data_IF_882030997031
#
_entry.id   IF_882030997031
#
_cell.length_a   1.000
_cell.length_b   1.000
_cell.length_c   1.000
_cell.angle_alpha   90.00
_cell.angle_beta   90.00
_cell.angle_gamma   90.00
#
_symmetry.space_group_name_H-M   'P 1'
#
loop_
_entity.id
_entity.type
_entity.pdbx_description
1 polymer ?
#
# COMPACT_ATOMS: atom_id res chain seq x y z
N UNK A 1 10.01 -4.77 -14.33
CA UNK A 1 10.57 -4.51 -15.61
C UNK A 1 9.06 -4.12 -16.48
N UNK A 2 9.26 -3.19 -16.82
CA UNK A 2 8.03 -2.52 -18.23
C UNK A 2 9.18 -2.03 -19.65
N UNK A 3 8.31 -2.94 -20.53
CA UNK A 3 8.93 -2.49 -21.63
C UNK A 3 7.70 -1.27 -22.09
N UNK A 4 8.18 -0.25 -22.77
CA UNK A 4 7.83 0.49 -23.33
C UNK A 4 8.01 1.34 -24.84
N UNK A 5 6.91 1.54 -25.56
CA UNK A 5 7.30 2.17 -26.71
C UNK A 5 8.57 3.37 -26.59
N UNK A 6 9.37 3.27 -28.34
CA UNK A 6 10.11 4.21 -28.55
C UNK A 6 11.50 3.24 -28.08
N UNK A 7 11.61 2.21 -27.52
CA UNK A 7 13.03 1.05 -26.94
C UNK A 7 13.12 1.49 -25.97
N UNK A 8 11.85 2.12 -24.83
CA UNK A 8 12.03 2.65 -23.54
C UNK A 8 11.94 0.90 -22.52
N UNK A 9 12.28 1.60 -21.03
CA UNK A 9 12.71 0.38 -20.23
C UNK A 9 12.14 1.20 -18.72
N UNK A 10 11.40 0.63 -17.88
CA UNK A 10 10.73 1.19 -16.81
C UNK A 10 11.12 0.27 -16.24
N UNK A 11 12.30 0.67 -14.87
CA UNK A 11 13.07 -0.67 -14.15
C UNK A 11 12.47 0.19 -12.90
N UNK A 12 11.94 -0.95 -11.80
CA UNK A 12 11.25 -0.60 -10.76
C UNK A 12 11.69 -1.15 -9.55
N UNK A 13 11.90 -0.73 -8.34
CA UNK A 13 12.60 -1.82 -7.34
C UNK A 13 11.90 -1.66 -5.93
N UNK A 14 11.19 -2.10 -4.84
CA UNK A 14 10.21 -1.87 -4.00
C UNK A 14 10.85 -2.57 -2.95
N UNK A 15 11.11 -1.61 -1.69
CA UNK A 15 11.89 -1.94 -0.37
C UNK A 15 10.63 -1.88 0.43
N UNK A 16 10.52 -2.71 1.30
CA UNK A 16 9.71 -2.70 2.54
C UNK A 16 9.94 -1.48 3.63
N UNK A 17 10.09 -1.08 4.35
CA UNK A 17 10.19 0.01 5.22
C UNK A 17 10.33 -0.73 6.32
N UNK A 18 9.94 -1.87 6.48
CA UNK A 18 10.15 -2.38 8.29
C UNK A 18 11.43 -3.31 8.33
N UNK A 19 12.47 -2.61 7.10
CA UNK A 19 14.05 -3.62 7.37
C UNK A 19 14.61 -3.12 8.87
N UNK A 20 15.48 -4.32 9.18
CA UNK A 20 16.09 -4.19 10.27
C UNK A 20 16.80 -3.84 10.72
N UNK A 21 17.79 -3.81 9.29
CA UNK A 21 19.38 -2.74 9.36
C UNK A 21 19.73 -1.50 9.09
N UNK A 22 19.63 -0.34 9.93
CA UNK A 22 19.67 0.88 9.68
C UNK A 22 20.02 1.48 7.99
N UNK A 23 21.22 1.03 8.26
CA UNK A 23 22.39 1.04 7.04
C UNK A 23 22.17 0.58 5.44
N UNK A 24 20.91 -0.13 5.50
CA UNK A 24 20.06 -0.32 4.50
C UNK A 24 19.79 0.95 3.95
N UNK A 25 20.15 0.92 2.36
CA UNK A 25 20.00 2.08 1.51
C UNK A 25 19.04 1.55 0.29
N UNK A 26 17.44 2.20 0.25
CA UNK A 26 16.55 1.41 -0.59
C UNK A 26 17.08 1.78 -2.07
N UNK A 27 18.03 3.28 -2.18
CA UNK A 27 18.76 3.65 -3.16
C UNK A 27 19.48 2.47 -4.27
N UNK A 28 20.78 2.09 -2.62
CA UNK A 28 22.08 1.35 -3.31
C UNK A 28 21.52 0.18 -3.42
N UNK A 29 20.69 -0.59 -2.58
CA UNK A 29 20.12 -1.51 -3.16
C UNK A 29 19.52 -2.09 -4.64
N UNK A 30 18.83 -0.60 -5.25
CA UNK A 30 18.22 -0.71 -6.43
C UNK A 30 19.77 -0.24 -7.34
N UNK A 31 20.66 0.44 -7.31
CA UNK A 31 21.58 0.32 -8.28
C UNK A 31 22.43 -1.36 -7.87
N UNK A 32 22.65 -2.07 -7.00
CA UNK A 32 22.96 -3.43 -7.01
C UNK A 32 22.10 -4.50 -7.77
N UNK A 33 20.49 -3.48 -7.77
CA UNK A 33 19.76 -4.49 -8.66
C UNK A 33 20.31 -4.40 -10.25
N UNK A 34 20.37 -3.18 -10.57
CA UNK A 34 20.69 -2.87 -11.89
C UNK A 34 21.64 -3.92 -12.30
N UNK A 35 22.72 -4.22 -11.47
CA UNK A 35 24.20 -5.02 -12.44
C UNK A 35 23.95 -6.73 -12.20
N UNK A 36 22.53 -6.45 -11.56
CA UNK A 36 22.13 -8.26 -11.42
C UNK A 36 21.75 -9.10 -13.12
N UNK A 37 22.83 -9.84 -14.09
CA UNK A 37 22.96 -10.21 -15.46
C UNK A 37 22.01 -10.15 -16.08
N UNK A 38 21.03 -10.47 -15.57
CA UNK A 38 19.68 -10.40 -16.58
C UNK A 38 18.99 -9.29 -16.60
N UNK A 39 19.26 -7.91 -15.92
CA UNK A 39 18.52 -6.63 -15.45
C UNK A 39 19.63 -5.85 -16.41
N UNK A 40 20.82 -6.05 -16.30
CA UNK A 40 22.41 -5.60 -16.74
C UNK A 40 22.11 -5.66 -18.35
N UNK A 41 21.44 -6.70 -18.63
CA UNK A 41 21.76 -6.83 -20.52
C UNK A 41 20.21 -5.77 -20.68
N UNK A 42 19.68 -6.15 -20.13
CA UNK A 42 18.38 -4.95 -21.06
C UNK A 42 18.74 -3.46 -20.77
N UNK A 43 19.76 -3.18 -19.73
CA UNK A 43 20.45 -1.87 -19.76
C UNK A 43 21.33 -1.18 -20.73
N UNK A 44 21.86 -2.27 -21.53
CA UNK A 44 23.44 -2.00 -21.43
C UNK A 44 22.93 -1.16 -23.14
N UNK A 45 23.66 -0.49 -22.87
CA UNK A 45 23.92 0.64 -24.03
C UNK A 45 22.90 1.77 -24.24
N UNK A 46 22.04 1.57 -22.97
CA UNK A 46 20.53 2.35 -22.64
C UNK A 46 21.05 3.82 -22.00
N UNK A 47 20.68 4.66 -21.87
CA UNK A 47 20.52 6.16 -21.60
C UNK A 47 19.58 6.11 -20.51
N UNK A 48 19.75 6.86 -19.04
CA UNK A 48 18.44 7.21 -18.04
C UNK A 48 17.66 8.43 -18.48
N UNK A 49 16.72 8.60 -18.68
CA UNK A 49 15.66 9.92 -19.16
C UNK A 49 15.04 10.05 -18.42
N UNK A 50 14.84 9.50 -17.00
CA UNK A 50 14.10 9.58 -15.77
C UNK A 50 13.93 8.98 -14.62
N UNK A 51 13.99 9.34 -13.40
CA UNK A 51 13.79 8.77 -11.98
C UNK A 51 13.07 9.17 -11.55
N UNK A 52 12.46 8.65 -10.45
CA UNK A 52 11.73 9.08 -9.29
C UNK A 52 11.49 7.50 -8.03
N UNK A 53 11.28 8.14 -6.87
CA UNK A 53 10.57 7.42 -5.68
C UNK A 53 9.63 7.96 -4.68
N UNK A 54 8.46 6.89 -4.65
CA UNK A 54 7.65 6.87 -3.72
C UNK A 54 7.34 6.52 -2.46
N UNK A 55 7.30 6.61 -1.34
CA UNK A 55 6.35 5.81 -0.32
C UNK A 55 4.93 5.52 -0.24
N UNK A 56 4.93 4.28 -0.30
CA UNK A 56 3.30 3.74 -0.30
C UNK A 56 3.20 3.35 0.69
N UNK A 57 1.77 3.70 1.36
CA UNK A 57 1.23 3.32 2.82
C UNK A 57 0.80 1.97 2.59
N UNK A 58 1.23 0.64 3.20
CA UNK A 58 0.35 -0.70 2.89
C UNK A 58 -0.31 -1.04 4.09
N UNK A 59 -0.56 -0.11 5.06
CA UNK A 59 -1.45 -0.84 6.44
C UNK A 59 -2.94 -1.99 6.17
N UNK A 60 -3.50 -0.97 4.89
CA UNK A 60 -4.74 -1.84 5.13
C UNK A 60 -5.51 -1.25 5.86
N UNK A 61 -7.05 -2.60 5.92
CA UNK A 61 -8.03 -1.65 6.47
C UNK A 61 -7.97 -1.11 8.36
N UNK A 62 -6.91 -1.64 8.94
CA UNK A 62 -6.99 -1.01 10.04
C UNK A 62 -6.19 -0.19 10.04
N UNK A 63 -5.36 0.63 9.30
CA UNK A 63 -4.48 1.51 8.99
C UNK A 63 -5.43 2.32 7.97
N UNK A 64 -6.48 2.66 7.94
CA UNK A 64 -7.03 3.62 7.57
C UNK A 64 -7.23 5.02 8.25
N UNK A 65 -6.93 6.08 8.00
CA UNK A 65 -7.45 7.06 9.25
C UNK A 65 -8.69 7.67 8.77
N UNK A 66 -8.62 8.31 9.79
CA UNK A 66 -9.77 9.42 9.15
C UNK A 66 -9.76 10.42 8.01
N UNK A 67 -10.33 9.55 7.15
CA UNK A 67 -10.06 10.29 5.59
C UNK A 67 -11.07 11.55 5.08
N UNK A 68 -11.52 11.57 5.82
CA UNK A 68 -12.52 13.10 5.77
C UNK A 68 -11.97 14.24 6.61
N UNK A 69 -11.31 15.26 6.85
CA UNK A 69 -11.46 16.60 7.45
C UNK A 69 -12.20 17.78 7.39
N UNK A 70 -12.69 18.55 7.35
CA UNK A 70 -12.89 20.34 7.31
C UNK A 70 -12.26 20.57 6.30
N UNK A 71 -12.96 20.78 5.01
CA UNK A 71 -12.64 21.39 3.83
C UNK A 71 -11.56 20.41 3.18
N UNK A 72 -11.52 18.82 3.19
CA UNK A 72 -10.70 18.18 2.61
C UNK A 72 -11.17 16.96 3.00
N UNK A 73 -10.46 15.90 2.25
CA UNK A 73 -10.37 14.32 2.08
C UNK A 73 -9.41 13.73 1.54
N UNK A 74 -8.91 12.69 2.12
CA UNK A 74 -7.60 11.72 1.84
C UNK A 74 -8.02 10.42 0.88
N UNK A 75 -7.54 10.25 -0.63
CA UNK A 75 -8.08 9.25 -1.58
C UNK A 75 -7.05 8.58 -1.75
N UNK A 76 -7.08 7.38 -2.45
CA UNK A 76 -6.45 6.16 -2.36
C UNK A 76 -5.10 6.28 -1.46
N UNK A 77 -4.27 6.45 -2.21
CA UNK A 77 -2.75 6.33 -1.67
C UNK A 77 -2.69 7.00 -0.89
N UNK A 78 -3.03 8.25 -0.74
CA UNK A 78 -2.72 8.92 0.37
C UNK A 78 -2.96 8.34 1.75
N UNK A 79 -4.44 7.90 1.92
CA UNK A 79 -5.27 7.31 2.62
C UNK A 79 -4.86 5.84 3.17
N UNK A 80 -4.08 5.00 2.04
CA UNK A 80 -3.30 3.94 2.34
C UNK A 80 -4.44 2.65 1.98
N UNK A 81 -4.97 3.32 0.96
CA UNK A 81 -5.98 2.51 0.17
C UNK A 81 -5.18 0.81 -0.50
N UNK A 82 -4.18 0.69 -0.40
CA UNK A 82 -3.64 -0.46 -1.01
C UNK A 82 -3.69 -1.86 -0.60
N UNK A 83 -4.08 -3.07 -1.78
CA UNK A 83 -4.61 -3.51 -1.14
C UNK A 83 -3.07 -4.88 -1.30
N UNK A 84 -2.48 -5.36 -0.45
CA UNK A 84 -1.23 -5.52 -0.43
C UNK A 84 -1.22 -6.66 -0.96
N UNK A 85 -1.43 -7.82 -0.64
CA UNK A 85 -1.57 -8.91 -1.68
C UNK A 85 -1.50 -9.13 -3.51
N UNK A 86 -2.62 -8.24 -3.59
CA UNK A 86 -2.73 -8.00 -5.08
C UNK A 86 -1.74 -6.78 -5.94
N UNK A 87 -0.80 -5.74 -4.82
CA UNK A 87 -0.12 -5.17 -5.19
C UNK A 87 -0.32 -3.99 -5.91
N UNK A 88 -1.58 -3.82 -5.32
CA UNK A 88 -2.32 -2.94 -6.54
C UNK A 88 -3.05 -1.87 -5.90
N UNK A 89 -3.15 -0.76 -5.61
CA UNK A 89 -4.33 0.67 -5.10
C UNK A 89 -5.38 1.29 -6.19
N UNK A 90 -4.77 0.79 -7.72
CA UNK A 90 -5.66 2.16 -8.53
C UNK A 90 -7.16 1.83 -8.47
N UNK A 91 -7.46 0.34 -8.33
CA UNK A 91 -9.31 0.53 -7.95
C UNK A 91 -9.88 0.91 -7.14
N UNK A 92 -9.06 0.86 -5.78
CA UNK A 92 -9.33 1.56 -4.35
C UNK A 92 -9.43 3.45 -4.75
N UNK A 93 -8.09 3.04 -5.41
CA UNK A 93 -8.23 4.66 -5.52
C UNK A 93 -9.29 5.70 -5.98
N UNK A 94 -9.68 4.79 -7.67
CA UNK A 94 -11.12 5.14 -8.42
C UNK A 94 -11.74 4.94 -7.50
N UNK A 95 -12.41 4.08 -7.01
CA UNK A 95 -13.70 3.96 -5.76
C UNK A 95 -13.20 5.17 -4.99
N UNK A 96 -12.41 5.33 -4.28
CA UNK A 96 -12.38 6.31 -3.29
C UNK A 96 -12.58 7.67 -3.90
N UNK A 97 -12.05 8.04 -5.18
CA UNK A 97 -12.74 9.34 -6.14
C UNK A 97 -14.26 9.52 -6.06
N UNK A 98 -14.56 8.39 -6.49
CA UNK A 98 -16.34 8.49 -6.59
C UNK A 98 -17.07 8.73 -5.36
N UNK A 99 -16.52 7.88 -4.60
CA UNK A 99 -17.27 8.10 -2.95
C UNK A 99 -17.01 9.60 -2.33
N UNK A 100 -15.92 9.83 -2.85
CA UNK A 100 -15.52 10.96 -2.11
C UNK A 100 -16.12 12.60 -3.47
N UNK A 101 -16.33 12.16 -4.35
CA UNK A 101 -16.81 13.18 -5.60
C UNK A 101 -18.56 13.14 -5.21
N UNK A 102 -18.88 12.25 -4.94
CA UNK A 102 -20.57 12.02 -4.20
C UNK A 102 -20.68 12.99 -3.59
N UNK A 103 -19.88 12.67 -2.05
CA UNK A 103 -20.24 13.69 -0.84
C UNK A 103 -19.64 14.98 -1.11
N UNK A 104 -18.88 15.42 -1.64
CA UNK A 104 -18.28 16.42 -2.13
C UNK A 104 -19.89 17.08 -2.84
N UNK A 105 -20.33 16.52 -4.15
CA UNK A 105 -21.40 16.95 -4.46
C UNK A 105 -22.58 17.43 -4.16
N UNK A 106 -23.28 16.46 -3.03
CA UNK A 106 -24.43 16.27 -1.76
C UNK A 106 -24.16 18.07 -0.97
N UNK A 107 -22.50 17.84 -0.05
CA UNK A 107 -22.35 19.20 0.46
C UNK A 107 -22.54 20.08 0.06
N UNK A 108 -22.33 20.36 -1.17
CA UNK A 108 -22.37 21.72 -2.29
C UNK A 108 -23.59 21.83 -2.45
N UNK A 109 -24.65 21.31 -2.85
CA UNK A 109 -25.86 20.89 -3.13
C UNK A 109 -27.05 21.24 -1.98
N UNK A 110 -26.46 21.34 -0.87
CA UNK A 110 -26.91 21.53 0.89
C UNK A 110 -26.19 22.71 1.39
N UNK A 111 -25.45 23.52 0.26
CA UNK A 111 -24.92 25.10 1.14
C UNK A 111 -23.97 25.15 2.02
N UNK A 112 -23.19 23.59 1.89
CA UNK A 112 -22.26 22.86 3.34
C UNK A 112 -21.14 23.03 2.85
N UNK A 113 -20.20 24.57 3.05
CA UNK A 113 -18.67 24.78 2.51
C UNK A 113 -17.70 24.38 3.61
N UNK A 114 -16.52 23.98 3.47
CA UNK A 114 -15.56 24.00 4.08
C UNK A 114 -16.12 22.57 5.34
N UNK A 115 -16.69 21.91 5.28
CA UNK A 115 -17.51 21.12 6.15
C UNK A 115 -16.68 19.54 6.51
N UNK A 116 -17.07 18.97 7.66
CA UNK A 116 -16.51 17.67 7.58
C UNK A 116 -17.71 16.77 7.10
N UNK A 117 -17.13 15.89 5.94
CA UNK A 117 -17.68 15.12 4.75
C UNK A 117 -17.80 13.74 5.82
N UNK A 118 -18.40 13.41 6.96
CA UNK A 118 -18.81 11.82 7.65
C UNK A 118 -19.56 11.17 6.80
N UNK A 119 -20.49 11.18 5.51
CA UNK A 119 -21.20 10.33 5.06
C UNK A 119 -19.67 9.59 4.32
N UNK A 120 -18.32 10.34 3.64
CA UNK A 120 -17.21 9.46 2.50
C UNK A 120 -16.86 8.89 3.92
N UNK A 121 -16.36 8.92 4.81
CA UNK A 121 -15.43 8.27 6.02
C UNK A 121 -16.42 6.76 6.15
N UNK A 122 -17.73 6.86 6.52
CA UNK A 122 -18.59 5.69 6.14
C UNK A 122 -18.77 5.09 5.02
N UNK A 123 -18.61 5.97 3.86
CA UNK A 123 -18.78 4.68 2.30
C UNK A 123 -17.40 4.06 2.04
N UNK A 124 -16.26 4.66 2.42
CA UNK A 124 -15.30 4.20 2.31
C UNK A 124 -15.27 3.22 3.09
N UNK A 125 -15.66 2.54 3.93
CA UNK A 125 -15.36 1.42 5.17
C UNK A 125 -15.97 0.52 4.57
N UNK A 126 -17.55 1.17 3.90
CA UNK A 126 -18.88 0.19 3.98
C UNK A 126 -18.53 -0.14 2.68
N UNK A 127 -18.33 0.10 1.70
CA UNK A 127 -18.45 0.10 0.30
C UNK A 127 -17.34 -0.51 -0.36
N UNK A 128 -17.35 -0.30 -1.89
CA UNK A 128 -16.06 -0.89 -2.08
C UNK A 128 -14.71 -1.31 -1.91
N UNK A 129 -14.34 -0.12 -1.50
CA UNK A 129 -13.21 0.11 -0.55
C UNK A 129 -12.69 -1.08 0.45
N UNK A 130 -13.69 -0.78 1.40
CA UNK A 130 -13.79 -1.59 2.55
C UNK A 130 -14.03 -3.08 2.30
N UNK A 131 -14.99 -3.29 1.56
CA UNK A 131 -14.95 -4.52 1.08
C UNK A 131 -14.09 -5.26 0.59
N UNK A 132 -13.36 -4.96 -0.25
CA UNK A 132 -12.03 -5.35 -0.72
C UNK A 132 -10.79 -5.43 0.51
N UNK A 133 -10.97 -4.66 0.87
CA UNK A 133 -9.29 -4.40 2.32
C UNK A 133 -9.83 -5.27 3.25
N UNK A 134 -11.43 -5.46 3.54
CA UNK A 134 -11.39 -6.25 4.72
C UNK A 134 -11.18 -8.05 4.50
N UNK A 135 -10.92 -8.19 3.34
CA UNK A 135 -11.01 -9.64 2.66
C UNK A 135 -9.27 -10.04 2.62
N UNK A 136 -8.54 -8.96 2.80
CA UNK A 136 -6.87 -8.85 2.80
C UNK A 136 -6.57 -8.56 4.45
N UNK A 137 -7.27 -8.08 4.98
CA UNK A 137 -7.13 -7.30 6.48
C UNK A 137 -6.08 -8.02 7.26
N UNK A 138 -6.11 -9.25 7.42
CA UNK A 138 -4.84 -10.27 8.17
C UNK A 138 -3.45 -10.24 7.51
N UNK A 139 -3.48 -10.14 6.20
CA UNK A 139 -2.20 -10.56 5.62
C UNK A 139 -0.71 -9.62 6.08
N UNK A 140 -0.91 -8.34 5.96
CA UNK A 140 -0.06 -8.14 6.45
C UNK A 140 0.43 -8.51 8.17
N UNK A 141 -0.57 -8.59 9.02
CA UNK A 141 -0.32 -8.47 10.42
C UNK A 141 0.82 -10.18 10.79
N UNK A 142 0.21 -10.93 9.63
CA UNK A 142 0.35 -12.27 9.42
C UNK A 142 1.93 -12.79 9.13
N UNK A 143 2.34 -11.41 8.31
CA UNK A 143 3.58 -11.43 7.63
C UNK A 143 4.40 -10.74 8.33
N UNK A 144 4.21 -9.76 9.40
CA UNK A 144 5.31 -9.04 10.44
C UNK A 144 5.29 -10.28 11.64
N UNK A 145 4.32 -10.91 11.95
CA UNK A 145 4.21 -12.37 12.66
C UNK A 145 5.23 -13.47 11.94
N UNK A 146 4.99 -13.80 11.15
CA UNK A 146 5.44 -15.21 10.84
C UNK A 146 6.23 -15.32 9.85
N UNK A 147 6.72 -14.05 9.47
CA UNK A 147 7.71 -13.62 7.98
C UNK A 147 6.83 -14.33 6.81
N UNK A 148 7.80 -14.02 5.41
CA UNK A 148 7.00 -13.65 4.26
C UNK A 148 6.35 -15.65 3.80
N UNK A 149 7.28 -16.52 4.02
CA UNK A 149 6.53 -17.81 3.98
C UNK A 149 5.56 -18.28 5.12
N UNK A 150 5.38 -17.50 5.88
CA UNK A 150 4.42 -18.00 7.55
C UNK A 150 3.29 -17.17 6.41
N UNK A 151 3.20 -16.00 6.53
CA UNK A 151 2.50 -15.07 6.57
C UNK A 151 1.65 -15.19 4.92
N UNK A 152 2.68 -15.91 4.28
CA UNK A 152 1.86 -16.11 2.80
C UNK A 152 0.89 -17.75 2.94
N UNK A 153 1.44 -18.47 3.73
CA UNK A 153 0.20 -20.11 3.78
C UNK A 153 -0.77 -19.38 4.57
N UNK A 154 -0.60 -18.74 6.07
CA UNK A 154 -1.88 -18.22 6.89
C UNK A 154 -2.05 -16.88 6.48
N UNK A 155 -2.19 -16.00 5.84
CA UNK A 155 -2.90 -15.26 5.18
C UNK A 155 -3.58 -15.81 3.46
N UNK A 156 -3.04 -16.07 3.16
CA UNK A 156 -3.92 -17.51 2.03
C UNK A 156 -4.74 -17.75 2.10
N UNK A 157 -4.74 -18.72 3.31
CA UNK A 157 -5.72 -19.53 3.85
C UNK A 157 -6.57 -18.82 4.60
N UNK A 158 -6.51 -17.43 5.34
CA UNK A 158 -7.38 -16.19 6.24
C UNK A 158 -7.79 -16.11 4.31
N UNK A 159 -7.72 -15.30 3.70
CA UNK A 159 -8.58 -15.05 2.40
C UNK A 159 -9.70 -16.00 2.07
N UNK A 160 -8.87 -17.29 1.56
CA UNK A 160 -9.15 -18.47 1.03
C UNK A 160 -10.49 -18.40 1.77
N UNK A 161 -10.98 -19.02 3.25
CA UNK A 161 -11.83 -19.21 4.16
C UNK A 161 -12.67 -17.91 3.90
N UNK A 162 -12.13 -16.78 4.43
CA UNK A 162 -13.38 -15.45 4.15
C UNK A 162 -13.50 -15.33 3.09
N UNK A 163 -12.96 -15.95 1.84
CA UNK A 163 -13.97 -16.04 0.27
C UNK A 163 -14.97 -16.69 0.46
N UNK A 164 -14.98 -18.21 1.19
CA UNK A 164 -15.84 -18.81 1.42
C UNK A 164 -16.74 -18.40 1.95
N UNK A 165 -16.45 -18.28 3.54
CA UNK A 165 -17.46 -18.00 4.64
C UNK A 165 -17.79 -17.04 4.42
N UNK A 166 -17.45 -15.78 4.35
CA UNK A 166 -17.60 -14.51 4.56
C UNK A 166 -17.03 -14.01 6.26
N UNK A 167 -16.18 -14.59 6.63
CA UNK A 167 -15.51 -14.20 8.02
C UNK A 167 -14.24 -15.21 7.94
N UNK A 168 -13.31 -14.33 8.96
CA UNK A 168 -11.78 -15.03 9.22
C UNK A 168 -11.72 -15.16 10.16
N UNK A 169 -10.87 -16.66 10.31
CA UNK A 169 -10.35 -17.37 11.41
C UNK A 169 -9.72 -16.45 12.73
N UNK A 170 -8.92 -15.38 12.04
CA UNK A 170 -8.23 -14.76 12.54
C UNK A 170 -8.76 -13.78 13.33
N UNK A 171 -10.33 -13.04 12.99
CA UNK A 171 -10.93 -11.85 13.18
C UNK A 171 -10.44 -10.44 12.44
N UNK A 172 -10.11 -9.44 13.11
CA UNK A 172 -9.05 -8.78 12.66
C UNK A 172 -7.62 -7.85 13.49
N UNK A 173 -6.75 -8.79 12.74
CA UNK A 173 -5.55 -8.70 13.76
C UNK A 173 -5.18 -6.82 13.83
N UNK A 174 -4.49 -7.24 15.03
CA UNK A 174 -3.68 -5.75 14.65
C UNK A 174 -2.05 -5.70 14.23
N UNK A 175 -1.79 -4.64 13.66
CA UNK A 175 -0.41 -4.28 13.20
C UNK A 175 0.47 -4.51 14.91
N UNK A 176 1.82 -4.77 14.32
CA UNK A 176 2.34 -4.58 15.29
C UNK A 176 3.20 -3.95 15.49
N UNK A 177 5.03 -3.80 15.54
CA UNK A 177 5.68 -2.90 15.86
C UNK A 177 5.43 -1.70 14.79
N UNK A 178 5.59 -0.63 14.50
CA UNK A 178 5.55 0.97 13.61
C UNK A 178 7.07 0.24 12.50
N UNK A 179 7.03 0.08 11.36
CA UNK A 179 8.44 0.58 10.75
C UNK A 179 9.32 1.03 11.46
N UNK A 180 9.53 2.39 12.12
CA UNK A 180 10.43 2.66 12.76
C UNK A 180 10.64 1.94 13.51
N UNK A 181 9.84 1.57 14.72
CA UNK A 181 10.55 0.60 15.60
C UNK A 181 10.82 -0.69 15.51
N UNK A 182 10.98 -1.16 13.67
CA UNK A 182 11.42 -2.18 13.65
C UNK A 182 12.98 -2.42 12.89
N UNK A 183 13.21 -0.75 13.11
CA UNK A 183 14.46 -0.65 12.88
C UNK A 183 15.69 -0.66 13.88
N UNK A 184 16.91 -1.65 14.12
CA UNK A 184 17.53 -1.83 14.86
C UNK A 184 18.45 -0.80 14.78
N UNK A 185 19.16 -0.24 16.46
CA UNK A 185 19.66 0.85 16.86
C UNK A 185 21.15 0.53 16.02
N UNK A 186 21.47 1.87 15.02
CA UNK A 186 22.83 2.19 14.74
C UNK A 186 23.76 1.54 15.59
N UNK A 187 24.47 0.51 15.73
CA UNK A 187 25.80 0.47 16.16
C UNK A 187 26.50 1.28 15.81
N UNK A 188 27.82 1.50 16.17
CA UNK A 188 28.46 2.58 15.18
C UNK A 188 29.02 1.32 14.14
N UNK A 189 28.83 2.25 12.90
CA UNK A 189 29.59 1.11 11.84
C UNK A 189 31.57 0.64 12.27
N UNK A 190 31.41 -0.73 12.03
CA UNK A 190 32.99 -1.26 12.12
C UNK A 190 33.77 -0.81 11.26
#
# INVERSE_FOLDING_TARGET
>A
VYHLDNNQVYVGYIVDLNYKNPFLSPYMEFQQFKHHPKIKKLLTGGKRIAYGARAVTKGGLQSIPRAAFPGGALLGCSAGLVNLPRIKGNHNAMHSGIEAAESVHNAIREGRFGDLLSDYDFKLKTKAVGKDLKKVRNVAPLNARFGPLGGLILGGFDMWFQTLFKFSLFGSLKHGKSDAESTENAAMPV
#
